data_IF_905282203156
#
_entry.id   IF_905282203156
#
_cell.length_a   1.000
_cell.length_b   1.000
_cell.length_c   1.000
_cell.angle_alpha   90.00
_cell.angle_beta   90.00
_cell.angle_gamma   90.00
#
_symmetry.space_group_name_H-M   'P 1'
#
loop_
_entity.id
_entity.type
_entity.pdbx_description
1 polymer ?
#
# COMPACT_ATOMS: atom_id res chain seq x y z
N UNK A 1 -19.06 4.20 11.21
CA UNK A 1 -17.50 4.28 11.37
C UNK A 1 -17.35 5.66 11.53
N UNK A 2 -18.21 6.58 13.27
CA UNK A 2 -17.84 7.52 13.81
C UNK A 2 -17.29 7.68 14.89
N UNK A 3 -16.02 8.17 15.36
CA UNK A 3 -15.50 8.03 16.81
C UNK A 3 -14.59 7.39 17.40
N UNK A 4 -13.48 7.80 16.84
CA UNK A 4 -12.40 7.45 17.91
C UNK A 4 -11.70 8.73 18.24
N UNK A 5 -11.97 9.24 19.39
CA UNK A 5 -11.48 11.12 19.74
C UNK A 5 -10.79 10.84 21.37
N UNK A 6 -9.92 10.75 21.64
CA UNK A 6 -9.58 11.44 23.52
C UNK A 6 -8.48 10.36 23.70
N UNK A 7 -7.43 10.87 24.37
CA UNK A 7 -6.49 10.74 25.69
C UNK A 7 -5.62 10.01 25.56
N UNK A 8 -4.34 10.49 25.82
CA UNK A 8 -2.83 10.35 26.19
C UNK A 8 -2.35 10.68 27.84
N UNK A 9 -1.76 9.67 28.23
CA UNK A 9 -0.90 9.82 29.35
C UNK A 9 0.38 9.07 29.34
N UNK A 10 1.37 9.68 29.81
CA UNK A 10 3.07 9.62 29.53
C UNK A 10 3.57 8.52 30.25
N UNK A 11 4.79 7.87 30.33
CA UNK A 11 5.96 8.04 30.89
C UNK A 11 6.83 6.57 29.92
N UNK A 12 8.10 6.39 30.12
CA UNK A 12 9.47 6.28 29.51
C UNK A 12 10.01 4.88 30.53
N UNK A 13 10.40 3.51 30.26
CA UNK A 13 11.83 3.92 29.84
C UNK A 13 12.95 2.73 29.46
N UNK A 14 13.93 2.80 28.12
CA UNK A 14 14.85 1.56 28.39
C UNK A 14 15.11 0.29 27.56
N UNK A 15 15.91 0.02 26.83
CA UNK A 15 16.58 -1.03 25.82
C UNK A 15 17.70 -2.00 26.75
N UNK A 16 17.60 -2.97 25.80
CA UNK A 16 18.63 -3.88 25.79
C UNK A 16 18.85 -4.53 24.03
N UNK A 17 19.56 -4.97 23.59
CA UNK A 17 20.15 -4.86 22.57
C UNK A 17 21.43 -5.77 22.40
N UNK A 18 21.86 -6.76 21.48
CA UNK A 18 21.05 -7.71 20.64
C UNK A 18 22.13 -8.79 20.31
N UNK A 19 21.01 -10.27 19.73
CA UNK A 19 22.11 -10.91 18.81
C UNK A 19 22.12 -10.84 17.58
N UNK A 20 23.62 -10.86 16.55
CA UNK A 20 23.75 -10.68 15.38
C UNK A 20 23.59 -11.77 14.22
N UNK A 21 22.12 -11.42 13.42
CA UNK A 21 22.02 -12.31 12.52
C UNK A 21 22.60 -11.94 11.30
N UNK A 22 23.20 -12.53 10.71
CA UNK A 22 24.18 -12.50 9.14
C UNK A 22 23.18 -12.07 7.91
N UNK A 23 22.75 -10.55 7.88
CA UNK A 23 21.91 -10.23 6.71
C UNK A 23 22.78 -10.52 5.36
N UNK A 24 22.63 -11.80 4.64
CA UNK A 24 23.13 -11.40 3.30
C UNK A 24 23.18 -10.01 2.61
N UNK A 25 23.22 -8.86 2.74
CA UNK A 25 22.96 -8.00 1.56
C UNK A 25 23.36 -8.00 0.19
N UNK A 26 22.35 -8.73 -0.21
CA UNK A 26 22.37 -8.49 -2.03
C UNK A 26 21.79 -7.18 -2.38
N UNK A 27 23.62 -6.64 -3.04
CA UNK A 27 23.98 -5.26 -3.66
C UNK A 27 22.43 -5.65 -5.28
N UNK A 28 21.11 -5.74 -5.02
CA UNK A 28 20.94 -5.64 -6.03
C UNK A 28 21.71 -4.29 -7.48
N UNK A 29 22.05 -4.88 -8.44
CA UNK A 29 22.93 -4.01 -9.16
C UNK A 29 21.27 -3.52 -10.03
N UNK A 30 21.08 -2.25 -10.06
CA UNK A 30 20.40 -1.23 -10.64
C UNK A 30 20.84 -1.36 -12.27
N UNK A 31 20.31 -2.46 -12.54
CA UNK A 31 20.64 -2.17 -14.02
C UNK A 31 18.85 -0.98 -14.86
N UNK A 32 19.40 0.33 -15.05
CA UNK A 32 19.01 1.07 -16.13
C UNK A 32 18.84 1.14 -16.81
N UNK A 33 17.82 0.86 -17.31
CA UNK A 33 17.50 0.31 -18.18
C UNK A 33 17.62 1.87 -19.56
N UNK A 34 18.57 1.77 -20.36
CA UNK A 34 19.21 2.87 -20.94
C UNK A 34 18.22 3.65 -21.70
N UNK A 35 17.12 3.55 -21.58
CA UNK A 35 16.18 4.31 -22.61
C UNK A 35 15.09 4.21 -22.46
N UNK A 36 14.57 4.73 -21.13
CA UNK A 36 13.32 5.06 -20.69
C UNK A 36 12.94 7.21 -21.13
N UNK A 37 13.56 7.02 -22.52
CA UNK A 37 13.08 8.74 -23.69
C UNK A 37 11.61 8.87 -22.48
N UNK A 38 10.62 8.00 -22.38
CA UNK A 38 9.43 8.66 -21.66
C UNK A 38 9.61 9.28 -20.48
N UNK A 39 10.28 9.23 -19.69
CA UNK A 39 10.10 9.94 -18.33
C UNK A 39 10.90 11.32 -18.50
N UNK A 40 11.95 11.46 -19.80
CA UNK A 40 12.69 12.51 -20.31
C UNK A 40 11.35 13.48 -20.59
N UNK A 41 10.37 13.29 -21.56
CA UNK A 41 9.61 13.77 -22.32
C UNK A 41 8.29 14.28 -21.50
N UNK A 42 7.78 13.49 -20.13
CA UNK A 42 7.20 13.99 -18.96
C UNK A 42 7.89 15.13 -18.51
N UNK A 43 9.15 14.56 -18.07
CA UNK A 43 9.71 16.24 -17.52
C UNK A 43 10.19 17.18 -18.17
N UNK A 44 10.12 16.98 -19.45
CA UNK A 44 10.40 18.23 -20.30
C UNK A 44 9.01 19.16 -20.56
N UNK A 45 8.26 18.17 -20.89
CA UNK A 45 6.46 18.83 -20.87
C UNK A 45 5.70 19.42 -19.35
N UNK A 46 6.61 18.78 -18.36
CA UNK A 46 6.38 19.59 -17.45
C UNK A 46 6.51 20.37 -17.19
N UNK A 47 7.95 20.76 -17.34
CA UNK A 47 8.52 22.17 -17.50
C UNK A 47 8.44 23.19 -18.02
N UNK A 48 7.85 23.32 -19.50
CA UNK A 48 6.95 23.63 -20.67
C UNK A 48 6.07 24.17 -19.72
N UNK A 49 4.78 23.68 -18.88
CA UNK A 49 4.05 23.99 -18.86
C UNK A 49 3.97 24.38 -16.95
N UNK A 50 5.06 25.04 -16.92
CA UNK A 50 5.73 25.89 -15.68
C UNK A 50 5.35 24.73 -14.67
N UNK A 51 5.89 23.75 -14.46
CA UNK A 51 6.30 22.86 -13.26
C UNK A 51 7.71 22.88 -12.84
N UNK A 52 8.30 22.04 -12.02
CA UNK A 52 9.33 21.72 -11.71
C UNK A 52 9.69 20.82 -11.40
N UNK A 53 10.86 19.75 -11.59
CA UNK A 53 11.59 18.48 -11.55
C UNK A 53 12.75 18.87 -10.82
N UNK A 54 13.35 17.97 -10.03
CA UNK A 54 14.41 17.88 -9.67
C UNK A 54 15.27 17.20 -10.60
N UNK A 55 16.76 17.59 -10.91
CA UNK A 55 17.42 16.92 -11.96
C UNK A 55 18.16 15.61 -11.58
N UNK A 56 17.94 15.23 -10.14
CA UNK A 56 18.26 14.33 -9.26
C UNK A 56 17.68 13.31 -9.50
N UNK A 57 16.67 13.28 -9.82
CA UNK A 57 15.39 11.83 -9.93
C UNK A 57 15.34 11.68 -11.08
N UNK A 58 14.76 10.20 -11.33
CA UNK A 58 14.92 9.45 -12.63
C UNK A 58 13.59 8.49 -12.21
N UNK A 59 13.23 7.69 -13.04
CA UNK A 59 12.12 6.70 -13.09
C UNK A 59 13.28 4.91 -13.16
N UNK A 60 13.09 4.55 -12.92
CA UNK A 60 14.15 2.78 -13.45
C UNK A 60 12.73 1.67 -13.24
N UNK A 61 13.09 0.63 -13.51
CA UNK A 61 12.34 -0.77 -13.63
C UNK A 61 13.36 -1.64 -12.86
N UNK A 62 12.98 -1.66 -11.60
CA UNK A 62 13.78 -2.87 -10.34
C UNK A 62 13.77 -3.86 -10.82
N UNK A 63 14.53 -4.27 -10.66
CA UNK A 63 14.67 -6.40 -11.12
C UNK A 63 13.39 -7.51 -10.99
N UNK A 64 12.12 -7.17 -10.25
CA UNK A 64 11.21 -7.31 -10.16
C UNK A 64 10.14 -6.98 -11.06
N UNK A 65 10.58 -6.29 -12.34
CA UNK A 65 9.45 -5.73 -12.86
C UNK A 65 8.80 -4.65 -12.59
N UNK A 66 8.74 -3.84 -11.25
CA UNK A 66 7.98 -2.44 -10.47
C UNK A 66 9.38 -1.28 -11.43
N UNK A 67 8.41 -0.81 -11.67
CA UNK A 67 8.88 0.72 -12.08
C UNK A 67 8.39 1.63 -10.81
N UNK A 68 9.33 2.58 -11.00
CA UNK A 68 9.68 3.46 -9.58
C UNK A 68 10.33 4.69 -9.60
N UNK A 69 10.56 5.32 -9.14
CA UNK A 69 11.32 7.31 -9.08
C UNK A 69 12.64 6.69 -8.05
N UNK A 70 13.69 7.02 -8.41
CA UNK A 70 15.10 6.51 -7.81
C UNK A 70 15.85 8.51 -7.60
N UNK A 71 16.65 8.41 -6.36
CA UNK A 71 17.38 9.39 -6.83
C UNK A 71 18.61 9.23 -7.38
N UNK A 72 18.78 10.11 -8.31
CA UNK A 72 20.41 9.86 -9.24
C UNK A 72 21.94 10.39 -8.02
N UNK A 73 21.59 11.24 -7.06
CA UNK A 73 22.36 11.84 -6.29
C UNK A 73 21.83 11.77 -4.70
N UNK A 74 22.47 12.03 -4.14
CA UNK A 74 22.40 12.40 -2.45
C UNK A 74 21.35 13.72 -2.49
N UNK A 75 20.26 13.62 -1.72
CA UNK A 75 18.99 14.78 -1.93
C UNK A 75 18.83 15.12 -0.31
N UNK A 76 18.94 16.31 0.06
CA UNK A 76 19.13 16.79 1.56
C UNK A 76 17.16 16.66 1.74
N UNK A 77 16.81 16.32 3.06
CA UNK A 77 16.06 16.70 3.72
C UNK A 77 14.90 17.85 3.21
N UNK A 78 13.80 18.00 2.78
CA UNK A 78 13.32 19.13 2.29
C UNK A 78 13.33 19.91 1.16
N UNK A 79 14.41 19.22 0.53
CA UNK A 79 14.04 19.52 -1.14
C UNK A 79 12.81 19.34 -1.80
N UNK A 80 12.53 20.02 -2.79
CA UNK A 80 11.35 20.26 -3.77
C UNK A 80 11.92 19.30 -4.45
N UNK A 81 11.25 17.89 -5.06
CA UNK A 81 11.49 16.83 -6.13
C UNK A 81 10.73 17.07 -6.76
N UNK A 82 9.18 17.53 -7.25
CA UNK A 82 8.67 18.25 -7.83
C UNK A 82 7.59 18.89 -7.69
N UNK A 83 7.37 20.31 -8.34
CA UNK A 83 6.14 21.16 -8.35
C UNK A 83 5.61 20.68 -9.56
N UNK A 84 3.84 20.57 -9.16
CA UNK A 84 3.16 20.27 -10.69
C UNK A 84 2.22 21.63 -10.35
N UNK A 85 1.82 22.48 -10.90
CA UNK A 85 0.75 23.51 -11.14
C UNK A 85 -0.40 23.18 -11.12
N UNK A 86 -1.35 23.71 -10.53
CA UNK A 86 -2.55 23.62 -10.61
C UNK A 86 -3.31 23.17 -11.38
N UNK A 87 -2.94 24.03 -12.95
CA UNK A 87 -3.61 23.61 -14.06
C UNK A 87 -3.48 22.30 -14.68
N UNK A 88 -2.48 21.67 -14.02
CA UNK A 88 -2.34 20.31 -14.83
C UNK A 88 -2.64 18.82 -14.04
N UNK A 89 -3.20 19.41 -12.85
CA UNK A 89 -3.80 18.72 -12.05
C UNK A 89 -5.31 18.14 -12.64
N UNK A 90 -5.74 17.36 -12.87
CA UNK A 90 -6.92 16.91 -13.38
C UNK A 90 -7.50 16.27 -12.14
N UNK A 91 -8.89 16.76 -12.36
CA UNK A 91 -10.17 17.04 -11.30
C UNK A 91 -9.93 18.13 -10.51
N UNK A 92 -8.74 19.08 -10.40
CA UNK A 92 -8.69 20.11 -9.17
C UNK A 92 -7.66 21.71 -9.93
N UNK A 93 -8.54 22.48 -10.35
CA UNK A 93 -7.64 23.68 -10.94
C UNK A 93 -7.52 25.03 -9.92
N UNK A 94 -7.40 24.54 -8.02
CA UNK A 94 -7.21 24.97 -7.63
C UNK A 94 -7.14 24.92 -5.93
N UNK A 95 -6.27 25.28 -5.07
CA UNK A 95 -6.31 25.21 -3.81
C UNK A 95 -7.84 24.80 -3.29
N UNK A 96 -8.41 26.03 -3.62
CA UNK A 96 -9.91 26.52 -3.15
C UNK A 96 -10.67 25.72 -3.58
N UNK A 97 -10.54 25.19 -5.18
CA UNK A 97 -11.76 24.26 -5.40
C UNK A 97 -11.38 22.93 -4.74
N UNK A 98 -10.21 22.38 -4.08
CA UNK A 98 -10.46 21.12 -3.33
C UNK A 98 -10.53 21.49 -1.93
N UNK A 99 -10.87 22.83 -1.76
CA UNK A 99 -11.19 22.86 0.15
C UNK A 99 -12.87 22.92 0.20
N UNK A 100 -13.21 23.08 -1.13
CA UNK A 100 -15.29 23.28 -1.03
C UNK A 100 -15.25 21.24 -1.07
N UNK A 101 -15.06 20.89 -1.09
CA UNK A 101 -15.55 19.48 -1.27
C UNK A 101 -16.71 18.83 -1.98
N UNK A 102 -16.47 19.38 -3.55
CA UNK A 102 -18.11 19.29 -4.35
C UNK A 102 -17.58 18.81 -5.52
N UNK A 103 -16.70 18.51 -6.16
CA UNK A 103 -16.42 17.73 -7.51
C UNK A 103 -16.45 16.54 -7.29
N UNK A 104 -17.44 15.62 -7.61
CA UNK A 104 -17.94 14.61 -7.30
C UNK A 104 -16.27 13.57 -8.13
N UNK A 105 -15.82 12.65 -7.44
CA UNK A 105 -14.47 11.40 -8.30
C UNK A 105 -15.04 10.97 -9.18
N UNK A 106 -16.52 11.22 -9.90
CA UNK A 106 -16.93 10.90 -10.79
C UNK A 106 -16.67 11.93 -12.42
N UNK A 107 -16.33 13.41 -11.75
CA UNK A 107 -15.77 14.53 -12.74
C UNK A 107 -14.73 14.28 -13.16
N UNK A 108 -13.93 14.20 -11.91
CA UNK A 108 -12.30 13.12 -12.55
C UNK A 108 -11.97 12.51 -13.46
N UNK A 109 -12.99 11.30 -13.15
CA UNK A 109 -13.22 10.19 -13.79
C UNK A 109 -14.00 10.15 -15.91
N UNK A 110 -14.68 11.50 -15.74
CA UNK A 110 -15.30 11.59 -17.06
C UNK A 110 -14.21 12.78 -17.38
N UNK A 111 -13.39 13.73 -17.39
CA UNK A 111 -12.22 14.63 -17.44
C UNK A 111 -11.34 13.57 -17.84
N UNK A 112 -10.64 12.64 -17.27
CA UNK A 112 -9.53 11.93 -18.17
C UNK A 112 -10.03 10.96 -18.73
N UNK A 113 -11.08 10.37 -18.92
CA UNK A 113 -11.82 10.02 -19.91
C UNK A 113 -12.05 10.55 -21.50
N UNK A 114 -12.37 12.07 -21.20
CA UNK A 114 -12.60 12.92 -21.93
C UNK A 114 -10.95 13.14 -22.82
N UNK A 115 -9.73 13.51 -21.99
CA UNK A 115 -8.72 13.69 -22.35
C UNK A 115 -7.68 12.33 -23.20
N UNK A 116 -8.23 11.30 -22.85
CA UNK A 116 -8.27 9.83 -23.32
C UNK A 116 -8.45 9.74 -24.64
N UNK A 117 -9.86 10.16 -25.28
CA UNK A 117 -10.39 10.52 -26.43
C UNK A 117 -9.81 11.33 -26.81
N UNK A 118 -9.03 12.40 -26.47
CA UNK A 118 -8.13 13.18 -27.12
C UNK A 118 -7.26 12.52 -28.04
N UNK A 119 -6.53 12.09 -27.11
CA UNK A 119 -5.28 11.05 -27.83
C UNK A 119 -4.39 12.09 -28.18
N UNK A 120 -3.36 12.28 -29.07
CA UNK A 120 -2.27 13.63 -29.11
C UNK A 120 -2.65 14.79 -28.95
N UNK A 121 -4.01 15.39 -29.45
CA UNK A 121 -4.17 16.42 -28.81
C UNK A 121 -4.97 17.12 -27.48
N UNK A 122 -4.58 15.82 -26.67
CA UNK A 122 -5.23 16.21 -25.25
C UNK A 122 -3.85 16.96 -24.90
N UNK A 123 -3.44 18.16 -23.80
CA UNK A 123 -2.68 19.28 -22.94
C UNK A 123 -2.06 17.74 -22.31
N UNK A 124 -2.80 17.25 -21.94
CA UNK A 124 -2.31 15.94 -21.05
C UNK A 124 -2.12 14.74 -21.63
N UNK A 125 -1.52 14.60 -22.78
CA UNK A 125 -1.72 13.05 -23.53
C UNK A 125 0.35 12.87 -23.22
N UNK A 126 1.41 13.59 -22.77
CA UNK A 126 2.35 13.13 -22.81
C UNK A 126 2.47 12.53 -21.44
N UNK A 127 1.36 12.56 -20.42
CA UNK A 127 1.19 12.00 -19.52
C UNK A 127 0.44 10.63 -19.35
N UNK A 128 -0.61 10.96 -19.73
CA UNK A 128 -1.98 9.67 -20.34
C UNK A 128 -1.34 8.74 -21.10
N UNK A 129 0.09 8.81 -21.97
CA UNK A 129 0.47 8.22 -22.95
C UNK A 129 1.32 7.43 -22.16
N UNK A 130 2.01 8.04 -21.09
CA UNK A 130 3.39 7.50 -19.75
C UNK A 130 2.70 6.82 -18.83
N UNK A 131 1.34 6.44 -18.90
CA UNK A 131 1.23 6.07 -17.36
C UNK A 131 0.90 4.22 -18.18
N UNK A 132 1.58 3.09 -17.28
CA UNK A 132 1.15 2.30 -17.29
C UNK A 132 0.35 2.07 -15.86
N UNK A 133 -0.76 0.84 -16.27
CA UNK A 133 -2.11 1.20 -15.59
C UNK A 133 -2.39 -0.73 -14.67
N UNK A 134 -2.08 -0.85 -13.72
CA UNK A 134 -2.06 -2.12 -12.88
C UNK A 134 -3.52 -2.93 -13.78
N UNK A 135 -3.53 -4.10 -13.22
CA UNK A 135 -4.42 -4.68 -13.57
C UNK A 135 -5.78 -4.88 -12.55
N UNK A 136 -6.39 -3.99 -12.25
CA UNK A 136 -7.49 -4.33 -11.36
C UNK A 136 -8.09 -5.53 -11.00
N UNK A 137 -8.66 -6.16 -10.00
CA UNK A 137 -9.65 -6.94 -9.45
C UNK A 137 -10.70 -7.11 -10.47
N UNK A 138 -11.06 -5.79 -10.55
CA UNK A 138 -12.56 -5.38 -11.31
C UNK A 138 -12.43 -5.77 -12.96
N UNK A 139 -11.08 -5.99 -13.32
CA UNK A 139 -10.78 -6.45 -14.53
C UNK A 139 -10.46 -8.05 -14.63
N UNK A 140 -10.60 -9.12 -13.79
CA UNK A 140 -10.15 -9.87 -13.80
C UNK A 140 -11.12 -10.88 -14.14
N UNK A 141 -10.60 -12.29 -14.73
CA UNK A 141 -11.68 -13.47 -14.93
C UNK A 141 -12.32 -14.11 -13.84
N UNK A 142 -13.61 -14.59 -13.93
CA UNK A 142 -13.87 -15.23 -12.58
C UNK A 142 -13.09 -16.61 -12.00
N UNK A 143 -12.08 -17.19 -12.90
CA UNK A 143 -11.18 -18.33 -12.08
C UNK A 143 -9.76 -17.47 -11.62
N UNK A 144 -9.74 -16.41 -11.96
CA UNK A 144 -8.71 -15.54 -10.94
C UNK A 144 -9.40 -15.10 -9.74
N UNK A 145 -10.44 -14.67 -10.00
CA UNK A 145 -11.26 -14.60 -8.86
C UNK A 145 -11.73 -15.39 -7.65
N UNK A 146 -11.55 -16.53 -8.27
CA UNK A 146 -12.31 -18.08 -7.37
C UNK A 146 -10.72 -18.25 -6.68
N UNK A 147 -9.52 -18.13 -6.91
CA UNK A 147 -8.79 -17.88 -5.97
C UNK A 147 -8.75 -17.27 -4.70
N UNK A 148 -9.55 -16.00 -4.09
CA UNK A 148 -9.66 -15.57 -3.31
C UNK A 148 -10.68 -15.55 -2.33
N UNK A 149 -11.22 -16.79 -2.86
CA UNK A 149 -12.12 -17.69 -2.21
C UNK A 149 -12.03 -17.58 -0.25
N UNK A 150 -12.89 -16.87 0.15
CA UNK A 150 -12.76 -16.39 1.72
C UNK A 150 -12.41 -15.23 2.11
N UNK A 151 -11.56 -14.73 1.58
CA UNK A 151 -10.98 -13.29 1.46
C UNK A 151 -11.93 -12.17 0.99
N UNK A 152 -11.81 -11.11 1.87
CA UNK A 152 -12.22 -9.73 2.08
C UNK A 152 -11.74 -9.40 0.11
N UNK A 153 -10.63 -9.22 -0.80
CA UNK A 153 -11.16 -8.83 -1.73
C UNK A 153 -11.73 -9.38 -2.80
N UNK A 154 -12.49 -10.77 -2.40
CA UNK A 154 -13.03 -11.57 -3.44
C UNK A 154 -14.37 -10.83 -3.28
N UNK A 155 -15.53 -10.60 -2.30
CA UNK A 155 -16.52 -9.70 -2.36
C UNK A 155 -16.72 -8.44 -2.69
N UNK A 156 -15.64 -7.63 -2.81
CA UNK A 156 -15.41 -6.63 -2.94
C UNK A 156 -14.93 -6.10 -4.70
N UNK A 157 -14.31 -7.19 -5.10
CA UNK A 157 -14.05 -6.84 -6.45
C UNK A 157 -14.54 -6.25 -7.49
N UNK A 158 -15.55 -6.08 -7.42
CA UNK A 158 -16.54 -5.12 -8.46
C UNK A 158 -17.01 -3.56 -7.88
N UNK A 159 -15.95 -3.77 -6.77
CA UNK A 159 -16.68 -2.63 -6.05
C UNK A 159 -16.85 -0.58 -6.82
N UNK A 160 -15.40 -0.93 -7.92
CA UNK A 160 -15.10 0.57 -8.44
C UNK A 160 -15.96 0.55 -9.73
N UNK A 161 -16.47 -0.56 -10.53
CA UNK A 161 -17.25 -0.67 -11.36
C UNK A 161 -18.80 -0.41 -10.89
N UNK A 162 -18.86 -0.82 -9.77
CA UNK A 162 -20.05 -1.25 -9.53
C UNK A 162 -20.73 0.82 -8.81
N UNK A 163 -19.54 1.24 -8.16
CA UNK A 163 -19.49 2.57 -7.46
C UNK A 163 -19.98 3.43 -8.65
N UNK A 164 -19.13 3.76 -9.85
CA UNK A 164 -18.69 4.39 -11.14
C UNK A 164 -20.17 4.35 -11.61
N UNK A 165 -20.88 2.53 -11.92
CA UNK A 165 -22.14 2.59 -12.80
C UNK A 165 -23.49 3.72 -11.47
N UNK A 166 -22.81 3.10 -10.53
CA UNK A 166 -24.36 3.84 -9.39
C UNK A 166 -24.09 5.24 -9.30
N UNK A 167 -23.10 5.81 -9.25
CA UNK A 167 -22.94 7.27 -9.03
C UNK A 167 -22.66 8.10 -9.82
N UNK A 168 -22.08 7.89 -10.77
CA UNK A 168 -21.53 8.80 -12.29
C UNK A 168 -22.60 8.90 -13.27
N UNK A 169 -23.59 8.32 -13.65
CA UNK A 169 -24.74 8.16 -14.29
C UNK A 169 -24.18 8.26 -15.39
N UNK A 170 -22.96 6.88 -15.49
CA UNK A 170 -21.90 6.86 -16.78
C UNK A 170 -22.85 5.58 -17.40
N UNK A 171 -23.72 5.63 -18.39
CA UNK A 171 -23.82 5.12 -19.28
C UNK A 171 -23.62 4.25 -20.03
N UNK A 172 -22.84 3.24 -20.04
CA UNK A 172 -21.71 2.36 -21.16
C UNK A 172 -22.18 2.05 -22.28
N UNK A 173 -23.70 2.81 -22.95
CA UNK A 173 -23.84 1.77 -23.85
C UNK A 173 -22.93 2.04 -25.33
N UNK A 174 -22.25 3.33 -25.25
CA UNK A 174 -21.22 3.07 -26.33
C UNK A 174 -20.36 2.32 -26.05
N UNK A 175 -19.94 1.43 -26.79
CA UNK A 175 -18.78 0.28 -26.88
C UNK A 175 -17.16 0.95 -27.00
N UNK A 176 -17.59 2.14 -28.00
CA UNK A 176 -15.91 2.68 -28.18
C UNK A 176 -15.62 3.77 -26.86
N UNK A 177 -16.67 3.51 -26.20
CA UNK A 177 -16.24 4.93 -25.16
C UNK A 177 -16.29 4.30 -23.61
N UNK A 178 -16.37 2.77 -23.81
CA UNK A 178 -16.22 1.74 -22.47
C UNK A 178 -14.71 1.65 -22.23
N UNK A 179 -13.82 1.77 -23.00
CA UNK A 179 -12.75 1.63 -22.70
C UNK A 179 -11.64 3.17 -22.57
N UNK A 180 -11.92 4.04 -22.88
CA UNK A 180 -11.47 5.52 -22.55
C UNK A 180 -12.13 5.73 -20.79
N UNK A 181 -13.05 5.18 -20.67
CA UNK A 181 -13.78 5.32 -19.22
C UNK A 181 -13.46 3.94 -18.35
N UNK A 182 -13.18 2.95 -18.77
CA UNK A 182 -12.52 2.33 -17.68
C UNK A 182 -11.07 2.42 -17.37
N UNK A 183 -10.42 2.85 -18.77
CA UNK A 183 -9.01 2.89 -18.68
C UNK A 183 -8.61 4.37 -17.69
N UNK A 184 -10.05 5.55 -17.61
CA UNK A 184 -10.13 6.24 -16.64
C UNK A 184 -10.33 6.30 -15.05
N UNK A 185 -10.70 5.40 -14.92
CA UNK A 185 -11.03 4.10 -13.96
C UNK A 185 -10.25 3.83 -12.77
N UNK A 186 -9.29 3.26 -14.10
CA UNK A 186 -8.48 2.18 -13.43
C UNK A 186 -7.01 3.50 -12.58
N UNK A 187 -7.01 3.79 -13.25
CA UNK A 187 -6.19 5.46 -13.75
C UNK A 187 -6.59 5.45 -11.99
N UNK A 188 -7.93 6.61 -12.32
CA UNK A 188 -8.02 7.44 -11.06
C UNK A 188 -8.18 6.35 -9.62
N UNK A 189 -8.80 5.26 -9.80
CA UNK A 189 -8.53 4.04 -8.57
C UNK A 189 -7.48 3.97 -8.32
N UNK A 190 -6.17 3.74 -9.23
CA UNK A 190 -4.26 3.29 -8.67
C UNK A 190 -4.04 4.53 -8.62
N UNK A 191 -4.10 5.81 -8.93
CA UNK A 191 -3.09 6.75 -9.15
C UNK A 191 -3.21 8.13 -8.04
N UNK A 192 -4.20 8.60 -8.43
CA UNK A 192 -5.14 9.46 -8.03
C UNK A 192 -4.58 9.77 -6.67
N UNK A 193 -4.60 11.31 -6.04
CA UNK A 193 -4.41 11.80 -4.67
C UNK A 193 -5.34 12.59 -4.56
N UNK A 194 -5.80 12.66 -3.17
CA UNK A 194 -6.66 13.77 -2.66
C UNK A 194 -7.10 14.83 -2.86
N UNK A 195 -6.09 15.15 -3.97
CA UNK A 195 -6.71 16.41 -4.94
C UNK A 195 -6.43 16.22 -6.48
N UNK A 196 -6.72 14.98 -6.80
CA UNK A 196 -7.02 14.07 -8.09
C UNK A 196 -5.63 13.38 -9.01
N UNK A 197 -5.12 14.02 -9.91
CA UNK A 197 -4.38 13.16 -11.04
C UNK A 197 -3.08 14.19 -10.96
N UNK A 198 -1.62 13.49 -10.30
CA UNK A 198 -0.90 14.61 -10.71
C UNK A 198 -0.03 13.79 -11.41
N UNK A 199 0.56 14.25 -11.99
CA UNK A 199 0.92 13.91 -13.23
C UNK A 199 2.59 13.91 -12.39
N UNK A 200 3.73 12.39 -12.99
CA UNK A 200 5.05 12.43 -12.75
C UNK A 200 4.85 12.16 -10.70
N UNK A 201 4.39 12.73 -9.76
CA UNK A 201 3.93 12.56 -8.53
C UNK A 201 3.66 10.83 -8.36
N UNK A 202 2.49 10.53 -9.09
CA UNK A 202 1.47 9.17 -9.14
C UNK A 202 2.85 8.09 -9.47
N UNK A 203 4.48 8.12 -9.86
CA UNK A 203 4.96 7.43 -10.24
C UNK A 203 6.22 7.01 -8.93
N UNK A 204 5.73 7.53 -7.82
CA UNK A 204 6.19 7.82 -6.71
C UNK A 204 5.38 6.24 -5.69
N UNK A 205 6.55 5.51 -5.63
CA UNK A 205 5.80 3.91 -5.17
C UNK A 205 4.94 4.24 -3.29
N UNK A 206 4.79 3.57 -3.31
CA UNK A 206 4.10 3.49 -1.75
C UNK A 206 5.04 2.54 -1.03
N UNK A 207 5.61 2.62 0.10
CA UNK A 207 5.85 1.43 1.50
C UNK A 207 5.97 3.08 2.75
N UNK A 208 5.22 2.31 3.82
CA UNK A 208 5.27 3.13 4.78
C UNK A 208 6.23 2.90 6.16
N UNK A 209 7.24 1.57 6.02
CA UNK A 209 8.47 1.73 6.43
C UNK A 209 9.28 2.43 5.94
N UNK A 210 9.59 2.71 4.75
CA UNK A 210 10.54 3.78 3.77
C UNK A 210 10.14 5.00 3.81
N UNK A 211 8.96 5.63 3.79
CA UNK A 211 8.65 7.05 3.74
C UNK A 211 9.67 7.77 3.58
N UNK A 212 10.35 8.13 2.79
CA UNK A 212 11.34 9.47 2.24
C UNK A 212 10.48 11.00 1.33
N UNK A 213 9.03 10.32 1.35
CA UNK A 213 8.67 11.76 0.89
C UNK A 213 7.44 11.63 0.98
N UNK A 214 6.46 13.41 0.86
CA UNK A 214 5.43 13.82 0.97
C UNK A 214 4.65 14.64 0.39
N UNK A 215 3.74 14.65 -0.36
CA UNK A 215 3.01 15.50 -0.88
C UNK A 215 2.36 16.29 0.21
N UNK A 216 2.64 17.80 -0.42
CA UNK A 216 2.51 19.29 0.13
C UNK A 216 1.76 20.18 -0.95
N UNK A 217 0.39 20.44 -0.32
CA UNK A 217 -0.35 21.66 -1.21
C UNK A 217 0.23 22.84 -1.24
N UNK A 218 -0.12 23.64 -2.25
CA UNK A 218 0.67 25.09 -1.88
C UNK A 218 0.23 25.68 -3.03
N UNK A 219 -0.32 27.15 -2.73
CA UNK A 219 -0.56 28.05 -3.47
C UNK A 219 -0.32 27.89 -5.23
N UNK A 220 0.59 27.29 -5.76
CA UNK A 220 1.47 26.83 -7.02
C UNK A 220 0.65 26.00 -7.38
N UNK A 221 0.65 25.55 -6.61
CA UNK A 221 0.24 23.82 -6.85
C UNK A 221 0.68 22.36 -6.24
N UNK A 222 0.65 21.29 -6.67
CA UNK A 222 0.94 19.99 -5.49
C UNK A 222 2.41 19.70 -5.53
N UNK A 223 3.56 19.86 -4.43
CA UNK A 223 4.56 19.96 -4.38
C UNK A 223 4.58 18.41 -3.91
N UNK A 224 5.53 17.54 -4.31
CA UNK A 224 6.90 16.42 -3.61
C UNK A 224 7.89 17.00 -2.89
N UNK A 225 8.34 16.87 -1.72
CA UNK A 225 9.11 16.96 -0.78
C UNK A 225 9.49 16.11 -0.06
N UNK A 226 10.91 15.81 0.19
CA UNK A 226 11.77 15.01 0.59
C UNK A 226 11.53 15.52 2.42
N UNK A 227 11.32 14.31 3.25
CA UNK A 227 10.63 14.32 4.47
C UNK A 227 11.61 12.95 5.31
N UNK A 228 11.68 13.11 6.57
CA UNK A 228 12.51 11.77 7.31
C UNK A 228 13.82 11.78 7.24
N UNK A 229 14.70 12.62 6.62
CA UNK A 229 16.28 12.36 6.53
C UNK A 229 16.44 12.85 4.91
N UNK A 230 17.61 12.82 4.40
CA UNK A 230 18.02 13.07 3.32
C UNK A 230 17.91 11.71 2.42
N UNK A 231 17.73 11.57 1.33
CA UNK A 231 17.60 10.26 0.32
C UNK A 231 19.13 10.09 -0.33
N UNK A 232 19.79 9.18 0.43
CA UNK A 232 21.19 8.67 -0.50
C UNK A 232 21.25 8.25 -1.87
N UNK A 233 21.92 8.47 -2.79
CA UNK A 233 21.85 8.11 -4.04
C UNK A 233 21.79 6.63 -4.05
N UNK A 234 20.84 6.45 -5.36
CA UNK A 234 20.46 5.18 -5.89
C UNK A 234 19.52 4.89 -5.27
N UNK A 235 18.96 5.61 -4.00
CA UNK A 235 17.53 4.80 -2.90
C UNK A 235 16.67 5.29 -3.62
N UNK A 236 15.53 4.12 -3.51
CA UNK A 236 14.01 4.74 -4.05
C UNK A 236 13.47 5.36 -3.40
N UNK A 237 12.65 6.53 -3.99
CA UNK A 237 11.58 7.48 -3.11
C UNK A 237 10.27 6.99 -2.90
N UNK A 238 10.37 7.17 -1.73
CA UNK A 238 8.45 6.02 -1.25
C UNK A 238 7.78 7.51 -1.13
N UNK A 239 6.58 6.96 -1.21
CA UNK A 239 5.45 7.95 -0.55
C UNK A 239 4.35 7.02 0.61
N UNK A 240 3.48 7.43 1.44
CA UNK A 240 2.32 6.73 1.55
C UNK A 240 0.91 7.39 1.08
N UNK A 241 0.29 6.35 0.83
CA UNK A 241 -1.14 6.58 -0.21
C UNK A 241 -1.88 6.46 0.81
N UNK A 242 -1.71 6.67 2.62
CA UNK A 242 -2.40 6.19 3.52
C UNK A 242 -2.84 5.11 4.02
N UNK A 243 -3.23 5.24 5.30
CA UNK A 243 -3.07 4.24 5.93
C UNK A 243 -4.63 3.44 5.40
N UNK A 244 -4.16 1.71 5.06
CA UNK A 244 -5.00 0.84 4.34
C UNK A 244 -4.69 -0.47 4.78
N UNK A 245 -5.69 -1.63 4.77
CA UNK A 245 -5.47 -2.84 5.09
C UNK A 245 -4.68 -3.54 3.70
N UNK A 246 -4.18 -4.86 3.75
CA UNK A 246 -3.60 -5.34 2.50
C UNK A 246 -4.86 -5.18 1.55
N UNK A 247 -5.97 -5.61 2.11
CA UNK A 247 -7.36 -5.87 0.94
C UNK A 247 -7.64 -4.73 0.56
N UNK A 248 -7.50 -3.34 0.78
CA UNK A 248 -7.73 -2.37 0.37
C UNK A 248 -6.25 -1.59 -0.22
N UNK A 249 -5.57 -2.18 -0.08
CA UNK A 249 -4.49 -1.47 -1.16
C UNK A 249 -4.17 -2.95 -2.38
N UNK A 250 -4.43 -4.13 -1.94
CA UNK A 250 -4.76 -4.94 -3.27
C UNK A 250 -5.48 -4.26 -3.99
N UNK A 251 -6.82 -4.24 -3.73
CA UNK A 251 -8.48 -4.05 -4.89
C UNK A 251 -7.82 -2.44 -5.48
N UNK A 252 -7.26 -1.73 -4.78
CA UNK A 252 -6.79 0.01 -5.28
C UNK A 252 -5.77 -0.15 -5.90
N UNK A 253 -4.78 -0.92 -5.87
CA UNK A 253 -3.48 -0.84 -6.36
C UNK A 253 -2.56 -1.94 -7.18
N UNK A 254 -3.60 -3.19 -6.76
CA UNK A 254 -2.83 -4.45 -7.71
C UNK A 254 -1.46 -4.78 -6.83
N UNK A 255 -1.37 -4.76 -5.79
CA UNK A 255 -0.15 -5.12 -4.84
C UNK A 255 -0.43 -5.20 -3.00
N UNK A 256 0.22 -6.23 -2.64
CA UNK A 256 0.16 -5.83 -0.80
C UNK A 256 1.43 -5.38 -0.52
N UNK A 257 1.57 -4.85 0.53
CA UNK A 257 2.83 -3.89 1.27
C UNK A 257 3.57 -4.37 1.57
N UNK A 258 5.02 -4.42 1.50
CA UNK A 258 5.84 -5.49 1.72
C UNK A 258 5.73 -5.27 3.93
N UNK A 259 6.24 -3.99 4.13
CA UNK A 259 5.79 -3.72 5.74
C UNK A 259 5.83 -2.50 6.08
N UNK A 260 5.29 -1.34 7.15
CA UNK A 260 3.99 -2.77 8.00
C UNK A 260 3.11 -3.40 7.14
N UNK A 261 2.71 -4.45 7.06
CA UNK A 261 1.20 -4.62 6.55
C UNK A 261 -0.18 -5.14 7.26
N UNK A 262 -1.30 -4.64 7.10
CA UNK A 262 -2.38 -4.24 7.68
C UNK A 262 -3.03 -5.25 7.40
N UNK A 263 -3.05 -6.37 8.00
CA UNK A 263 -4.56 -7.63 8.14
C UNK A 263 -5.70 -7.27 8.41
N UNK A 264 -6.54 -7.87 8.25
CA UNK A 264 -7.86 -8.21 8.85
C UNK A 264 -8.95 -9.15 8.15
N UNK A 265 -9.54 -10.09 9.18
CA UNK A 265 -10.41 -11.01 8.95
C UNK A 265 -11.06 -11.00 9.64
N UNK A 266 -13.00 -11.62 9.73
CA UNK A 266 -13.76 -12.24 10.27
C UNK A 266 -13.91 -13.54 10.90
N UNK A 267 -13.95 -14.04 12.34
CA UNK A 267 -14.26 -15.28 12.55
C UNK A 267 -16.11 -15.15 11.66
N UNK A 268 -16.16 -16.48 11.71
CA UNK A 268 -17.42 -16.73 11.35
C UNK A 268 -18.14 -17.28 12.38
N UNK A 269 -17.46 -17.82 13.46
CA UNK A 269 -18.47 -18.82 14.43
C UNK A 269 -18.85 -17.11 15.89
N UNK A 270 -17.76 -16.51 16.06
CA UNK A 270 -18.12 -15.54 17.27
C UNK A 270 -18.65 -14.02 15.95
N UNK A 271 -18.57 -13.64 15.47
CA UNK A 271 -19.02 -13.01 14.42
C UNK A 271 -17.70 -11.56 14.55
N UNK A 272 -16.71 -12.20 15.12
CA UNK A 272 -15.74 -11.17 15.59
C UNK A 272 -14.56 -10.69 14.26
N UNK A 273 -14.39 -9.52 14.50
CA UNK A 273 -13.65 -8.87 13.64
C UNK A 273 -12.21 -8.71 14.56
N UNK A 274 -11.37 -9.53 13.87
CA UNK A 274 -9.67 -9.66 14.06
C UNK A 274 -8.92 -8.61 13.47
N UNK A 275 -8.20 -7.91 13.48
CA UNK A 275 -6.78 -7.30 12.99
C UNK A 275 -5.10 -7.57 13.48
N UNK A 276 -4.33 -7.52 12.68
CA UNK A 276 -3.25 -7.59 13.18
C UNK A 276 -2.36 -7.06 11.90
N UNK A 277 -1.05 -6.54 12.40
CA UNK A 277 -0.24 -6.19 11.57
C UNK A 277 1.22 -6.76 11.75
N UNK A 278 1.72 -7.12 10.51
CA UNK A 278 3.12 -8.05 10.24
C UNK A 278 4.00 -6.82 9.70
N UNK A 279 5.50 -7.71 10.53
CA UNK A 279 6.47 -6.76 10.28
C UNK A 279 7.55 -8.38 9.51
N UNK A 280 8.81 -7.96 9.07
CA UNK A 280 10.02 -8.51 9.00
C UNK A 280 9.88 -9.68 10.24
N UNK A 281 10.78 -10.50 10.30
CA UNK A 281 11.38 -11.58 11.12
C UNK A 281 10.20 -11.79 12.09
N UNK A 282 9.29 -12.36 11.69
CA UNK A 282 7.80 -13.33 11.94
C UNK A 282 7.30 -12.07 13.35
N UNK A 283 7.72 -11.09 12.91
CA UNK A 283 7.25 -9.68 14.59
C UNK A 283 5.68 -9.22 13.91
N UNK A 284 4.58 -9.59 14.93
CA UNK A 284 3.60 -9.43 14.80
C UNK A 284 2.77 -8.23 15.80
N UNK A 285 1.68 -7.20 15.45
CA UNK A 285 0.71 -6.75 16.74
C UNK A 285 -0.47 -7.34 16.28
N UNK A 286 -1.08 -8.48 17.26
CA UNK A 286 -2.50 -8.14 16.70
C UNK A 286 -3.83 -7.85 17.82
N UNK A 287 -4.61 -7.23 16.96
CA UNK A 287 -5.60 -6.30 17.52
C UNK A 287 -4.56 -4.99 18.21
N UNK A 288 -4.37 -4.21 17.06
CA UNK A 288 -3.72 -2.66 17.30
C UNK A 288 -4.54 -1.99 17.40
N UNK A 289 -3.87 -1.08 18.59
CA UNK A 289 -4.68 -0.54 19.13
C UNK A 289 -4.75 0.99 18.10
N UNK A 290 -5.54 2.00 18.45
CA UNK A 290 -5.98 3.05 17.21
C UNK A 290 -4.31 4.24 17.80
N UNK A 291 -3.82 4.21 19.16
CA UNK A 291 -2.28 4.89 19.04
C UNK A 291 -1.19 3.89 18.36
N UNK A 292 -1.33 2.76 18.31
CA UNK A 292 -0.41 1.76 17.82
C UNK A 292 -0.26 2.25 16.00
N UNK A 293 -1.69 2.04 15.64
CA UNK A 293 -1.39 2.38 14.37
C UNK A 293 -1.07 3.55 13.83
N UNK A 294 -1.46 4.55 14.86
CA UNK A 294 -1.39 6.13 14.50
C UNK A 294 0.48 6.43 14.34
N UNK A 295 0.90 5.33 15.32
CA UNK A 295 2.36 5.89 15.65
C UNK A 295 3.36 5.00 14.86
N UNK A 296 2.91 3.60 13.64
CA UNK A 296 3.52 2.69 13.02
C UNK A 296 3.23 3.44 11.44
N UNK A 297 2.44 4.16 11.15
CA UNK A 297 2.11 4.88 10.25
C UNK A 297 2.55 6.48 10.01
N UNK A 298 2.90 7.24 11.10
CA UNK A 298 2.85 8.89 10.63
C UNK A 298 4.30 8.88 11.06
N UNK A 299 4.79 7.99 11.77
CA UNK A 299 6.48 8.09 11.85
C UNK A 299 7.29 8.06 10.84
N UNK A 300 8.71 8.09 10.52
CA UNK A 300 9.73 7.74 9.61
C UNK A 300 10.56 7.16 10.67
N UNK A 301 10.04 5.86 10.78
CA UNK A 301 11.12 5.12 12.12
C UNK A 301 11.85 4.04 11.02
N UNK A 302 12.74 3.49 11.93
CA UNK A 302 13.64 2.43 11.86
C UNK A 302 13.04 1.32 12.13
N UNK A 303 13.08 0.39 10.83
CA UNK A 303 12.40 -1.25 11.41
C UNK A 303 12.29 -1.49 12.75
N UNK A 304 13.43 -1.85 13.40
CA UNK A 304 13.80 -2.16 15.11
C UNK A 304 12.81 -1.56 15.92
N UNK A 305 12.66 0.25 15.42
CA UNK A 305 11.59 0.53 16.76
C UNK A 305 10.37 0.25 16.19
N UNK A 306 9.80 0.28 14.82
CA UNK A 306 8.47 -0.08 14.70
C UNK A 306 7.93 -2.01 15.53
N UNK A 307 9.20 -2.80 15.52
CA UNK A 307 9.24 -4.32 15.79
C UNK A 307 9.17 -3.63 17.43
N UNK A 308 9.80 -2.61 17.89
CA UNK A 308 9.77 -2.58 19.43
C UNK A 308 8.40 -2.43 20.06
N UNK A 309 7.82 -1.39 19.02
CA UNK A 309 6.19 -0.87 19.61
C UNK A 309 5.11 -2.36 19.47
N UNK A 310 5.38 -3.17 18.28
CA UNK A 310 4.82 -4.50 18.03
C UNK A 310 4.93 -5.17 19.08
N UNK A 311 6.05 -5.52 19.68
CA UNK A 311 6.58 -6.48 20.62
C UNK A 311 5.72 -6.00 21.56
N UNK A 312 6.29 -4.60 22.64
CA UNK A 312 5.38 -4.31 23.70
C UNK A 312 4.27 -4.13 23.62
N UNK A 313 3.64 -3.78 22.42
CA UNK A 313 1.54 -4.29 22.40
C UNK A 313 1.40 -5.46 22.59
N UNK A 314 2.09 -6.54 22.08
CA UNK A 314 2.17 -8.41 22.45
C UNK A 314 2.06 -8.57 24.06
N UNK A 315 3.08 -7.78 24.33
CA UNK A 315 3.56 -7.96 26.00
C UNK A 315 2.24 -7.47 26.50
N UNK A 316 1.53 -6.23 26.18
CA UNK A 316 0.45 -5.60 27.08
C UNK A 316 -0.65 -7.08 27.44
N UNK A 317 -1.14 -7.55 26.23
CA UNK A 317 -2.14 -8.18 25.94
C UNK A 317 -2.30 -9.28 26.87
N UNK A 318 -3.78 -9.84 27.25
CA UNK A 318 -3.97 -10.47 28.24
C UNK A 318 -3.91 -12.22 27.58
N UNK A 319 -3.50 -13.39 28.45
CA UNK A 319 -3.04 -14.76 27.94
C UNK A 319 -4.92 -14.96 27.29
N UNK A 320 -5.61 -14.54 28.10
CA UNK A 320 -6.77 -15.09 26.95
C UNK A 320 -7.28 -14.06 25.62
N UNK A 321 -6.74 -12.86 25.42
CA UNK A 321 -6.93 -12.35 24.23
C UNK A 321 -5.69 -13.04 23.10
N UNK A 322 -4.42 -13.46 23.11
CA UNK A 322 -3.71 -14.21 22.55
C UNK A 322 -4.29 -15.35 22.05
N UNK A 323 -4.89 -16.37 23.28
CA UNK A 323 -5.57 -17.42 22.73
C UNK A 323 -6.77 -17.51 21.96
N UNK A 324 -7.55 -16.43 22.04
CA UNK A 324 -8.76 -16.00 21.59
C UNK A 324 -8.22 -15.88 20.04
N UNK A 325 -7.43 -14.74 20.24
CA UNK A 325 -7.23 -14.68 18.39
C UNK A 325 -6.67 -15.91 17.55
N UNK A 326 -5.62 -16.91 18.25
CA UNK A 326 -4.81 -18.27 17.96
C UNK A 326 -6.02 -18.67 17.42
N UNK A 327 -6.93 -19.11 18.11
CA UNK A 327 -7.86 -20.27 18.23
C UNK A 327 -8.92 -19.53 16.66
N UNK A 328 -9.31 -18.18 17.02
CA UNK A 328 -9.84 -17.38 15.77
C UNK A 328 -9.47 -17.66 14.36
N UNK A 329 -7.57 -17.15 14.29
CA UNK A 329 -6.49 -17.74 13.41
C UNK A 329 -6.69 -19.18 12.87
N UNK A 330 -6.49 -20.40 13.39
CA UNK A 330 -6.80 -21.66 13.70
C UNK A 330 -8.10 -21.91 12.76
N UNK A 331 -9.25 -21.65 13.38
CA UNK A 331 -10.76 -22.00 11.95
C UNK A 331 -10.57 -21.32 11.32
N UNK A 332 -9.86 -19.81 11.02
CA UNK A 332 -9.72 -19.38 9.32
C UNK A 332 -9.06 -19.96 8.78
N UNK A 333 -7.84 -20.43 9.31
CA UNK A 333 -6.96 -20.97 8.17
C UNK A 333 -7.36 -22.45 7.88
N UNK A 334 -8.17 -23.18 8.60
CA UNK A 334 -8.96 -24.81 8.29
C UNK A 334 -9.56 -24.25 6.90
N UNK A 335 -10.29 -22.94 7.00
CA UNK A 335 -11.43 -23.43 6.17
C UNK A 335 -10.72 -22.63 4.62
N UNK A 336 -9.71 -22.37 4.48
CA UNK A 336 -8.79 -22.24 2.69
C UNK A 336 -9.19 -23.80 2.37
N UNK A 337 -8.99 -23.40 0.88
CA UNK A 337 -9.36 -24.71 -0.08
C UNK A 337 -7.74 -25.23 -0.20
N UNK A 338 -6.87 -24.65 0.20
CA UNK A 338 -5.02 -25.00 0.39
C UNK A 338 -4.46 -24.64 1.95
N UNK A 339 -3.34 -24.79 2.26
CA UNK A 339 -2.67 -24.28 2.71
C UNK A 339 -1.95 -23.41 2.30
N UNK A 340 -0.77 -22.29 2.87
CA UNK A 340 0.06 -21.83 2.35
C UNK A 340 1.20 -22.18 1.41
N UNK A 341 1.45 -23.23 2.01
CA UNK A 341 2.53 -24.02 1.41
C UNK A 341 2.08 -24.90 -0.09
N UNK A 342 0.83 -25.28 -0.24
CA UNK A 342 0.45 -25.45 -1.18
C UNK A 342 0.15 -24.24 -2.53
N UNK A 343 -0.27 -23.25 -1.86
CA UNK A 343 0.04 -21.85 -2.77
C UNK A 343 1.29 -21.44 -3.52
N UNK A 344 2.51 -21.79 -2.46
CA UNK A 344 3.71 -21.55 -3.24
C UNK A 344 4.07 -22.15 -4.35
N UNK A 345 3.20 -23.74 -4.40
CA UNK A 345 3.41 -24.92 -5.66
C UNK A 345 2.57 -24.00 -7.08
N UNK A 346 1.62 -23.72 -6.43
CA UNK A 346 0.37 -23.32 -7.71
C UNK A 346 0.69 -21.65 -8.13
N UNK A 347 1.35 -21.24 -6.95
CA UNK A 347 1.82 -19.51 -7.70
C UNK A 347 3.13 -20.15 -9.08
N UNK A 348 4.00 -21.19 -8.32
CA UNK A 348 4.68 -21.43 -9.35
C UNK A 348 4.34 -21.75 -10.92
N UNK A 349 3.51 -22.64 -10.72
CA UNK A 349 2.51 -23.34 -11.98
C UNK A 349 2.24 -22.15 -12.67
N UNK A 350 0.97 -20.88 -11.57
CA UNK A 350 0.44 -20.01 -12.48
C UNK A 350 1.43 -19.31 -13.69
N UNK A 351 2.86 -18.88 -12.41
CA UNK A 351 3.45 -17.89 -13.43
C UNK A 351 4.21 -18.55 -14.06
N UNK A 352 4.39 -19.70 -14.07
CA UNK A 352 4.89 -20.38 -15.82
C UNK A 352 4.33 -20.82 -16.62
N UNK A 353 2.88 -20.52 -16.48
CA UNK A 353 1.96 -20.46 -17.03
C UNK A 353 1.59 -18.89 -17.56
N UNK A 354 1.99 -18.00 -17.29
CA UNK A 354 1.78 -16.78 -18.02
C UNK A 354 0.01 -16.71 -17.06
N UNK A 355 -0.07 -16.80 -16.19
CA UNK A 355 -1.63 -16.80 -15.88
C UNK A 355 -1.32 -15.31 -14.53
N UNK A 356 -0.84 -14.15 -15.39
CA UNK A 356 -0.70 -12.95 -14.50
C UNK A 356 -1.64 -12.79 -12.62
N UNK A 357 -2.95 -13.04 -13.63
CA UNK A 357 -4.16 -12.42 -12.39
C UNK A 357 -4.39 -13.43 -11.52
N UNK A 358 -4.57 -14.49 -12.07
CA UNK A 358 -4.27 -15.93 -11.00
C UNK A 358 -2.99 -15.67 -10.38
N UNK A 359 -1.86 -15.90 -10.62
CA UNK A 359 -0.54 -16.16 -10.08
C UNK A 359 -0.54 -14.70 -8.58
N UNK A 360 -1.06 -13.97 -9.30
CA UNK A 360 -1.35 -12.46 -8.40
C UNK A 360 -2.40 -12.60 -7.08
N UNK A 361 -3.37 -13.03 -7.04
CA UNK A 361 -4.76 -14.26 -6.60
C UNK A 361 -3.94 -15.05 -5.50
N UNK A 362 -3.65 -15.80 -5.94
CA UNK A 362 -2.25 -16.95 -5.81
C UNK A 362 -1.46 -16.28 -4.28
N UNK A 363 -0.59 -15.64 -4.78
CA UNK A 363 0.27 -14.60 -4.02
C UNK A 363 -0.43 -14.28 -2.79
N UNK A 364 -1.50 -13.07 -3.09
CA UNK A 364 -2.29 -12.62 -1.73
C UNK A 364 -2.87 -13.42 -0.79
N UNK A 365 -3.51 -14.17 -1.27
CA UNK A 365 -4.00 -15.70 -0.30
C UNK A 365 -2.65 -16.16 0.15
N UNK A 366 -1.59 -16.86 -0.38
CA UNK A 366 -0.54 -17.34 0.17
C UNK A 366 -0.03 -16.33 1.34
N UNK A 367 0.60 -14.95 1.03
CA UNK A 367 0.81 -13.62 2.03
C UNK A 367 -0.14 -14.00 3.23
N UNK A 368 -1.70 -13.31 2.86
CA UNK A 368 -2.50 -13.78 3.99
C UNK A 368 -1.80 -14.76 5.07
N UNK A 369 -2.18 -15.83 4.55
CA UNK A 369 -2.12 -17.13 5.20
C UNK A 369 -1.10 -17.16 6.23
N UNK A 370 0.28 -17.21 5.51
CA UNK A 370 1.64 -16.86 6.31
C UNK A 370 1.98 -16.18 7.19
N UNK A 371 1.22 -14.97 6.92
CA UNK A 371 1.43 -13.94 7.94
C UNK A 371 0.39 -14.53 9.23
N UNK A 372 -0.97 -14.81 8.81
CA UNK A 372 -2.15 -15.35 10.00
C UNK A 372 -1.19 -16.33 10.84
N UNK A 373 -0.49 -17.45 10.08
CA UNK A 373 0.02 -18.73 10.64
C UNK A 373 1.21 -17.78 11.51
N UNK A 374 2.08 -16.93 11.00
CA UNK A 374 3.03 -16.58 12.34
C UNK A 374 2.33 -15.50 12.88
N UNK A 375 1.41 -14.84 12.74
CA UNK A 375 0.31 -14.30 13.52
C UNK A 375 -0.13 -14.97 15.08
N UNK A 376 -0.45 -16.32 14.34
CA UNK A 376 -1.08 -17.52 15.50
C UNK A 376 -0.04 -18.13 16.14
N UNK A 377 1.13 -18.08 15.70
CA UNK A 377 2.48 -18.79 16.38
C UNK A 377 3.20 -18.20 17.22
N UNK A 378 3.03 -17.12 17.12
CA UNK A 378 3.53 -15.79 18.06
C UNK A 378 2.27 -15.88 19.28
N UNK A 379 1.22 -15.13 19.25
CA UNK A 379 0.17 -15.83 20.35
C UNK A 379 0.10 -16.86 20.81
N UNK A 380 0.56 -18.28 20.75
CA UNK A 380 0.55 -19.32 21.44
C UNK A 380 1.77 -19.44 22.01
N UNK A 381 2.81 -18.96 21.16
CA UNK A 381 4.55 -19.03 22.08
C UNK A 381 4.24 -17.60 23.19
N UNK A 382 3.50 -16.69 22.93
CA UNK A 382 3.41 -15.78 24.32
C UNK A 382 2.49 -16.17 25.67
N UNK A 383 1.40 -16.79 25.18
CA UNK A 383 0.76 -17.70 26.18
C UNK A 383 1.28 -18.12 26.71
N UNK A 384 1.99 -19.18 26.15
CA UNK A 384 2.72 -20.45 27.16
C UNK A 384 3.90 -19.83 27.69
N UNK A 385 4.57 -18.85 27.33
CA UNK A 385 5.40 -18.34 28.27
C UNK A 385 5.31 -17.52 29.58
N UNK A 386 4.06 -17.12 29.42
CA UNK A 386 3.53 -16.67 30.83
C UNK A 386 2.79 -17.46 31.85
N UNK A 387 2.05 -18.81 31.35
CA UNK A 387 1.50 -19.78 31.91
C UNK A 387 3.04 -20.28 32.85
N UNK A 388 3.93 -20.10 31.95
CA UNK A 388 5.86 -21.01 32.75
C UNK A 388 5.63 -20.00 34.39
N UNK A 389 5.79 -18.70 34.04
CA UNK A 389 6.12 -17.66 34.58
C UNK A 389 5.50 -17.66 36.12
N UNK A 390 3.99 -18.27 35.85
CA UNK A 390 3.16 -18.04 37.24
C UNK A 390 3.94 -19.43 37.84
N UNK A 391 3.54 -20.01 37.24
CA UNK A 391 4.37 -21.67 37.88
C UNK A 391 5.51 -21.66 38.45
N UNK A 392 6.28 -21.10 37.94
CA UNK A 392 7.43 -20.46 38.26
C UNK A 392 7.44 -19.64 39.84
N UNK A 393 6.84 -18.91 40.02
CA UNK A 393 6.44 -17.73 40.91
C UNK A 393 5.86 -18.15 42.23
N UNK A 394 4.92 -19.94 41.74
CA UNK A 394 4.62 -20.13 42.77
C UNK A 394 5.18 -20.43 44.27
N UNK A 395 6.60 -21.49 43.71
CA UNK A 395 7.67 -22.30 43.89
C UNK A 395 8.17 -21.45 44.96
N UNK A 396 9.06 -20.13 45.17
CA UNK A 396 9.98 -19.53 45.72
C UNK A 396 9.24 -19.13 46.89
N UNK A 397 7.69 -19.31 47.09
CA UNK A 397 7.23 -18.86 49.13
C UNK A 397 7.13 -20.06 49.99
N UNK A 398 7.42 -21.57 49.19
CA UNK A 398 7.61 -22.43 50.41
C UNK A 398 9.46 -22.71 50.22
#
# INVERSE_FOLDING_TARGET
MNSIDRMMGKHKTLCFLPSIMLLVSLLSFVSSSPDDKGFERLVTWMRQQGGRVDDRIDVIVFDNGIRGMVALEDIEEGAELLLCPWKLVMGSTSFGDQMKGGDSMCAVVQEMAHEIRQGKNSLWYPYLDHIELPRLLSTWDQSALDELQGLSPYQDATRHLRWLSESCDASFEDSHDKTAVERALISFVSRASEVGMIPIYDLVNHHNGKRNAKLRLTKEGAQLIVVGGPIPKRQEIYQSYGIKTASTMYLNYGFVEEWPTCWNFKDSDSSDNFAFISFPDDVVAINPTADLIREVWHANMPLVAYQSLANGHMESLSSEDLLRFAQAAETHLARFPTTAREDEILLAEATRLGQQDRASAIEYRRAFKTSLETARNSCNMAASARDKEVEGSGYSEL
#
